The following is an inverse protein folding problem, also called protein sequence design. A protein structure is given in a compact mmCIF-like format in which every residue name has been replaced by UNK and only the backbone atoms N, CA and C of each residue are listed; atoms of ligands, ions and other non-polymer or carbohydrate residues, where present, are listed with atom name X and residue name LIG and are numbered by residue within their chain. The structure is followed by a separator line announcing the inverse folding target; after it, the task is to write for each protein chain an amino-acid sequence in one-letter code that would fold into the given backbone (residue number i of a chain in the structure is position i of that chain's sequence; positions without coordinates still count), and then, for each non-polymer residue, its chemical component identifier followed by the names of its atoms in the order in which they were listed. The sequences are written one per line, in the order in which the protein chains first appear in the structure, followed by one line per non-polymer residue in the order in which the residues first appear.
data_IF_068178945880
#
_entry.id   IF_068178945880
#
_cell.length_a   1.000
_cell.length_b   1.000
_cell.length_c   1.000
_cell.angle_alpha   90.00
_cell.angle_beta   90.00
_cell.angle_gamma   90.00
#
_symmetry.space_group_name_H-M   'P 1'
#
loop_
_entity.id
_entity.type
_entity.pdbx_description
1 polymer ?
#
# COMPACT_ATOMS: atom_id res chain seq x y z
N UNK A 1 27.53 -11.17 24.73
CA UNK A 1 27.04 -11.94 25.32
C UNK A 1 25.47 -11.82 24.43
N UNK A 2 25.43 -13.09 23.67
CA UNK A 2 24.52 -13.24 22.98
C UNK A 2 23.14 -13.53 23.88
N UNK A 3 22.55 -12.57 24.56
CA UNK A 3 21.34 -12.73 25.41
C UNK A 3 20.39 -13.70 24.25
N UNK A 4 20.15 -14.62 25.44
CA UNK A 4 19.18 -15.90 24.26
C UNK A 4 17.82 -14.80 24.58
N UNK A 5 17.15 -14.84 23.43
CA UNK A 5 15.95 -14.28 23.18
C UNK A 5 14.65 -14.76 23.49
N UNK A 6 13.89 -14.70 24.62
CA UNK A 6 12.50 -15.21 25.17
C UNK A 6 11.42 -15.04 24.45
N UNK A 7 11.09 -16.09 23.92
CA UNK A 7 10.08 -15.79 22.75
C UNK A 7 9.08 -16.49 23.91
N UNK A 8 7.43 -15.71 23.91
CA UNK A 8 6.09 -16.00 24.81
C UNK A 8 5.22 -16.41 23.60
N UNK A 9 4.62 -17.41 23.79
CA UNK A 9 2.96 -17.19 22.65
C UNK A 9 2.38 -16.46 22.90
N UNK A 10 1.53 -16.18 22.05
CA UNK A 10 0.62 -15.08 22.17
C UNK A 10 -0.55 -15.56 22.28
N UNK A 11 -1.23 -15.00 23.51
CA UNK A 11 -2.58 -15.64 23.78
C UNK A 11 -3.76 -14.35 23.57
N UNK A 12 -3.84 -14.02 22.45
CA UNK A 12 -4.77 -12.82 21.93
C UNK A 12 -6.10 -13.52 21.48
N UNK A 13 -7.72 -12.89 22.41
CA UNK A 13 -8.50 -13.59 21.93
C UNK A 13 -9.06 -13.59 20.68
N UNK A 14 -8.55 -12.80 19.57
CA UNK A 14 -8.46 -12.79 18.28
C UNK A 14 -7.68 -13.11 17.14
N UNK A 15 -6.40 -13.16 17.95
CA UNK A 15 -5.33 -13.73 16.92
C UNK A 15 -5.10 -15.60 16.81
N UNK A 16 -5.25 -15.87 15.51
CA UNK A 16 -4.68 -17.57 15.43
C UNK A 16 -3.84 -18.16 16.62
N UNK A 17 -3.64 -18.80 17.37
CA UNK A 17 -2.56 -19.33 17.99
C UNK A 17 -1.79 -20.54 17.11
N UNK A 18 -0.56 -20.18 17.76
CA UNK A 18 0.92 -20.94 16.90
C UNK A 18 1.74 -19.73 16.52
N UNK A 19 1.56 -18.47 16.98
CA UNK A 19 2.45 -17.23 17.16
C UNK A 19 3.64 -17.25 18.35
N UNK A 20 4.87 -16.95 17.79
CA UNK A 20 5.60 -16.74 19.57
C UNK A 20 6.37 -15.39 19.43
N UNK A 21 6.07 -14.18 20.21
CA UNK A 21 6.36 -13.26 20.22
C UNK A 21 7.51 -12.85 21.00
N UNK A 22 8.91 -12.12 20.75
CA UNK A 22 9.70 -11.25 21.40
C UNK A 22 9.70 -10.20 22.20
N UNK A 23 10.54 -9.83 23.35
CA UNK A 23 10.01 -8.29 24.02
C UNK A 23 10.81 -7.35 23.11
N UNK A 24 11.05 -7.43 21.92
CA UNK A 24 11.72 -6.77 21.18
C UNK A 24 10.13 -6.14 20.20
N UNK A 25 9.86 -7.19 20.21
CA UNK A 25 8.09 -7.00 18.65
C UNK A 25 8.35 -8.15 17.51
N UNK A 26 9.68 -8.73 17.51
CA UNK A 26 10.00 -9.49 16.33
C UNK A 26 8.40 -10.96 17.06
N UNK A 27 7.93 -10.81 15.87
CA UNK A 27 6.78 -12.66 15.61
C UNK A 27 7.40 -13.46 14.95
N UNK A 28 7.44 -14.64 15.25
CA UNK A 28 7.81 -16.24 14.52
C UNK A 28 6.56 -17.31 14.60
N UNK A 29 6.22 -18.02 13.95
CA UNK A 29 5.18 -19.19 14.08
C UNK A 29 5.80 -20.14 14.76
N UNK A 30 5.02 -20.63 15.88
CA UNK A 30 5.53 -21.91 16.42
C UNK A 30 6.52 -23.05 15.78
N UNK A 31 7.72 -23.25 16.19
CA UNK A 31 8.04 -24.86 15.56
C UNK A 31 8.85 -24.32 14.78
N UNK A 32 8.94 -23.23 14.27
CA UNK A 32 9.84 -22.47 13.07
C UNK A 32 11.14 -22.24 13.81
N UNK A 33 12.43 -22.72 13.76
CA UNK A 33 13.36 -21.91 14.00
C UNK A 33 14.46 -21.14 12.98
N UNK A 34 13.81 -20.96 11.86
CA UNK A 34 14.19 -20.59 11.04
C UNK A 34 14.79 -18.94 11.02
N UNK A 35 15.66 -18.09 10.99
CA UNK A 35 15.91 -16.56 11.03
C UNK A 35 15.56 -15.75 10.24
N UNK A 36 15.36 -16.52 8.98
CA UNK A 36 14.26 -15.50 7.81
C UNK A 36 12.97 -15.78 7.91
N UNK A 37 12.20 -16.45 9.27
CA UNK A 37 11.10 -16.69 9.11
C UNK A 37 10.25 -15.37 10.32
N UNK A 38 10.95 -14.43 11.05
CA UNK A 38 10.99 -13.62 11.76
C UNK A 38 10.34 -12.56 10.88
N UNK A 39 8.80 -12.27 11.27
CA UNK A 39 7.66 -11.05 10.98
C UNK A 39 8.25 -9.77 11.93
N UNK A 40 8.44 -8.57 10.93
CA UNK A 40 8.92 -7.39 11.88
C UNK A 40 7.36 -6.51 11.66
N UNK A 41 7.54 -5.39 12.57
CA UNK A 41 6.08 -4.26 12.35
C UNK A 41 5.48 -4.55 10.95
N UNK A 42 4.67 -4.59 10.56
CA UNK A 42 4.00 -4.37 9.32
C UNK A 42 3.47 -2.94 8.74
N UNK A 43 2.79 -2.11 10.27
CA UNK A 43 2.23 -1.37 9.87
C UNK A 43 2.84 -0.22 10.61
N UNK A 44 2.89 1.25 10.35
CA UNK A 44 2.88 2.31 11.37
C UNK A 44 1.66 3.14 10.94
N UNK A 45 1.18 3.30 12.36
CA UNK A 45 0.04 3.96 11.86
C UNK A 45 0.41 5.58 11.79
N UNK A 46 -0.43 6.71 12.09
CA UNK A 46 -0.67 7.98 11.91
C UNK A 46 -0.51 8.35 13.43
N UNK A 47 -1.19 7.97 13.55
CA UNK A 47 -1.43 8.24 15.68
C UNK A 47 -0.39 7.85 16.25
N UNK A 48 0.57 7.28 15.78
CA UNK A 48 2.06 6.78 16.60
C UNK A 48 2.12 5.14 16.99
N UNK A 49 1.47 4.45 16.74
CA UNK A 49 1.05 3.21 16.86
C UNK A 49 2.05 2.31 15.98
N UNK A 50 2.39 1.09 16.39
CA UNK A 50 2.76 0.09 15.60
C UNK A 50 1.92 -1.19 15.54
N UNK A 51 1.78 -2.26 14.48
CA UNK A 51 0.87 -2.90 13.94
C UNK A 51 1.20 -4.22 13.63
N UNK A 52 1.14 -5.26 13.74
CA UNK A 52 1.04 -6.45 13.31
C UNK A 52 0.18 -6.84 12.36
N UNK A 53 0.73 -7.59 10.85
CA UNK A 53 -0.23 -8.13 10.13
C UNK A 53 -0.22 -9.67 10.70
N UNK A 54 -1.54 -9.72 11.21
CA UNK A 54 -1.26 -11.89 11.71
C UNK A 54 -2.75 -12.23 11.70
N UNK A 55 -2.96 -13.37 11.25
CA UNK A 55 -4.17 -13.99 10.76
C UNK A 55 -5.13 -14.12 11.85
N UNK A 56 -6.10 -13.48 11.82
CA UNK A 56 -7.13 -13.75 13.32
C UNK A 56 -7.72 -15.29 13.36
N UNK A 57 -8.59 -15.43 14.24
CA UNK A 57 -9.62 -16.66 13.95
C UNK A 57 -9.88 -17.43 13.02
N UNK A 58 -10.38 -16.04 12.18
CA UNK A 58 -11.18 -16.65 10.86
C UNK A 58 -10.65 -16.72 9.59
N UNK A 59 -9.00 -16.48 9.96
CA UNK A 59 -7.84 -16.96 9.02
C UNK A 59 -7.58 -15.91 8.07
N UNK A 60 -8.10 -14.81 8.55
CA UNK A 60 -8.26 -13.25 7.61
C UNK A 60 -7.15 -12.94 8.21
N UNK A 61 -6.21 -11.93 7.59
CA UNK A 61 -5.57 -11.08 7.75
C UNK A 61 -6.06 -9.77 8.68
N UNK A 62 -5.33 -9.41 9.31
CA UNK A 62 -6.00 -8.14 10.50
C UNK A 62 -4.26 -7.71 11.23
N UNK A 63 -4.63 -6.19 11.17
CA UNK A 63 -3.58 -5.67 11.97
C UNK A 63 -4.05 -5.31 13.32
N UNK A 64 -2.88 -6.28 14.44
CA UNK A 64 -3.20 -5.83 15.84
C UNK A 64 -2.08 -4.99 16.75
N UNK A 65 -2.28 -4.29 17.14
CA UNK A 65 -1.60 -3.33 18.16
C UNK A 65 -0.14 -4.11 18.10
N UNK A 66 0.96 -3.72 18.11
CA UNK A 66 1.87 -4.42 18.80
C UNK A 66 2.52 -4.10 20.07
N UNK A 67 1.93 -3.09 21.20
CA UNK A 67 2.58 -2.65 22.30
C UNK A 67 1.36 -3.72 23.13
N UNK A 68 0.16 -3.50 22.21
CA UNK A 68 -0.62 -4.71 23.28
C UNK A 68 -0.27 -6.25 23.27
N UNK A 69 0.27 -6.49 21.89
CA UNK A 69 0.44 -7.72 22.12
C UNK A 69 1.82 -8.41 23.12
N UNK A 70 2.51 -7.21 23.25
CA UNK A 70 3.70 -7.29 23.78
C UNK A 70 3.31 -7.45 24.98
N UNK A 71 2.46 -6.48 25.66
CA UNK A 71 2.13 -6.35 26.86
C UNK A 71 0.95 -7.52 27.87
N UNK A 72 0.76 -7.98 26.65
CA UNK A 72 -0.55 -9.46 26.84
C UNK A 72 0.60 -10.56 27.36
N UNK A 73 1.61 -10.91 26.70
CA UNK A 73 2.75 -11.80 27.03
C UNK A 73 3.96 -11.98 27.73
N UNK A 74 4.20 -10.28 27.92
CA UNK A 74 5.44 -10.31 29.19
C UNK A 74 4.70 -9.18 30.23
N UNK A 75 3.81 -8.27 29.96
CA UNK A 75 3.49 -7.64 31.59
C UNK A 75 2.59 -8.16 32.24
N UNK A 76 2.50 -8.57 33.24
CA UNK A 76 1.07 -9.16 34.33
C UNK A 76 0.60 -8.04 34.83
N UNK A 77 -0.95 -8.17 34.19
CA UNK A 77 -2.31 -7.69 34.89
C UNK A 77 -2.40 -7.69 36.38
N UNK A 78 -2.34 -5.91 36.72
CA UNK A 78 -2.48 -5.82 38.10
C UNK A 78 -3.38 -6.42 38.40
N UNK A 79 -3.93 -6.97 39.87
CA UNK A 79 -5.12 -7.60 40.42
C UNK A 79 -6.38 -6.36 40.91
N UNK A 80 -6.05 -4.82 40.53
CA UNK A 80 -6.63 -4.12 40.75
C UNK A 80 -7.77 -3.84 39.35
N UNK A 81 -6.95 -4.38 38.27
CA UNK A 81 -7.08 -4.12 37.12
C UNK A 81 -8.01 -5.52 36.62
N UNK A 82 -7.94 -6.56 36.74
CA UNK A 82 -8.27 -7.46 36.17
C UNK A 82 -9.93 -7.72 35.89
N UNK A 83 -11.19 -7.10 36.71
CA UNK A 83 -11.95 -6.80 36.36
C UNK A 83 -12.42 -5.63 35.34
N UNK A 84 -11.93 -5.08 35.21
CA UNK A 84 -11.90 -3.99 34.21
C UNK A 84 -11.60 -3.56 32.98
N UNK A 85 -11.78 -2.29 32.00
CA UNK A 85 -11.05 -2.75 30.32
C UNK A 85 -10.22 -2.27 30.96
N UNK A 86 -9.52 -2.10 30.06
CA UNK A 86 -7.84 -2.08 29.98
C UNK A 86 -7.21 -1.60 29.12
N UNK A 87 -6.32 -0.80 29.46
CA UNK A 87 -5.34 -0.68 27.75
C UNK A 87 -3.78 -0.20 28.21
N UNK A 88 -2.77 -0.63 27.07
CA UNK A 88 -1.44 -0.22 27.13
C UNK A 88 -1.38 1.22 27.49
N UNK A 89 -0.25 1.39 28.51
CA UNK A 89 0.32 3.12 28.67
C UNK A 89 1.38 3.40 28.33
N UNK A 90 2.21 4.13 27.73
CA UNK A 90 3.56 4.11 27.47
C UNK A 90 4.32 5.66 28.60
N UNK A 91 4.90 5.72 29.39
CA UNK A 91 5.28 6.33 30.81
C UNK A 91 5.74 7.18 30.65
N UNK A 92 6.64 6.89 28.93
CA UNK A 92 7.40 7.99 28.19
C UNK A 92 6.44 9.30 27.29
N UNK A 93 5.30 8.86 27.02
CA UNK A 93 4.65 9.31 26.01
C UNK A 93 4.75 9.07 24.37
N UNK A 94 6.06 8.06 24.65
CA UNK A 94 5.50 7.40 23.18
C UNK A 94 5.32 6.44 22.84
N UNK A 95 4.44 6.69 22.30
CA UNK A 95 3.88 5.42 21.84
C UNK A 95 4.28 4.15 21.20
N UNK A 96 5.40 4.39 20.58
CA UNK A 96 6.72 3.55 19.52
C UNK A 96 7.56 3.15 20.57
N UNK A 97 8.09 3.49 21.36
CA UNK A 97 9.39 2.73 22.35
C UNK A 97 8.11 1.91 23.44
N UNK A 98 8.49 0.43 22.65
CA UNK A 98 7.90 -0.43 23.08
C UNK A 98 8.38 -1.66 23.95
N UNK A 99 9.53 -0.78 24.79
CA UNK A 99 10.38 -1.49 25.99
C UNK A 99 9.04 -1.59 26.92
N UNK A 100 9.48 -2.86 27.37
CA UNK A 100 8.93 -3.39 28.39
C UNK A 100 8.85 -2.60 30.24
N UNK A 101 9.88 -1.71 29.78
CA UNK A 101 10.09 -0.68 31.03
C UNK A 101 8.76 0.61 30.70
N UNK A 102 8.71 0.85 29.82
CA UNK A 102 8.30 1.89 29.30
C UNK A 102 6.64 1.72 29.54
N UNK A 103 5.96 0.09 29.06
CA UNK A 103 4.60 0.00 29.52
C UNK A 103 4.33 -0.50 30.22
N UNK A 104 2.64 -0.18 30.79
CA UNK A 104 2.05 -0.56 31.58
C UNK A 104 0.61 -0.76 31.24
N UNK A 105 -0.60 -1.48 32.10
CA UNK A 105 -1.66 -1.60 32.08
C UNK A 105 -2.07 -0.76 32.97
N UNK A 106 -3.28 -0.08 32.39
CA UNK A 106 -3.90 1.57 33.03
C UNK A 106 -5.08 0.64 32.78
N UNK A 107 -6.46 1.36 33.34
CA UNK A 107 -7.74 1.01 33.08
C UNK A 107 -8.39 2.47 31.97
N UNK A 108 -8.95 1.45 30.72
CA UNK A 108 -9.26 2.11 30.12
C UNK A 108 -10.59 3.02 30.00
N UNK A 109 -10.38 4.09 30.93
CA UNK A 109 -11.01 4.77 30.90
C UNK A 109 -12.24 5.45 29.58
N UNK A 110 -13.15 5.52 29.37
CA UNK A 110 -14.09 6.27 28.39
C UNK A 110 -14.20 7.37 28.33
N UNK A 111 -13.56 8.46 27.40
CA UNK A 111 -13.47 9.86 27.19
C UNK A 111 -14.59 10.52 26.45
N UNK A 112 -15.33 11.12 26.80
CA UNK A 112 -16.42 11.62 26.08
C UNK A 112 -16.42 13.37 25.65
N UNK A 113 -16.43 13.41 24.49
CA UNK A 113 -16.50 14.97 23.87
C UNK A 113 -17.52 15.83 23.35
N UNK A 114 -17.34 16.29 23.70
CA UNK A 114 -19.09 17.29 22.89
C UNK A 114 -18.95 17.28 20.92
N UNK A 115 -19.96 16.95 20.34
CA UNK A 115 -20.24 16.31 19.26
C UNK A 115 -20.12 17.65 18.62
N UNK A 116 -18.89 18.29 18.15
CA UNK A 116 -19.03 19.36 16.90
C UNK A 116 -18.84 19.27 15.35
N UNK A 117 -18.98 18.44 15.37
CA UNK A 117 -18.87 17.11 13.75
C UNK A 117 -20.43 18.01 12.93
N UNK A 118 -19.67 18.86 11.74
CA UNK A 118 -20.21 19.69 10.60
C UNK A 118 -21.76 19.11 10.36
N UNK A 119 -22.97 19.42 10.85
CA UNK A 119 -24.22 19.46 10.34
C UNK A 119 -25.01 18.05 11.89
N UNK A 120 -24.17 18.12 12.76
CA UNK A 120 -24.97 17.84 13.84
C UNK A 120 -25.08 19.19 14.79
N UNK A 121 -26.23 18.86 15.32
CA UNK A 121 -26.38 20.24 16.04
C UNK A 121 -25.57 20.35 17.32
N UNK A 122 -24.73 21.54 18.04
CA UNK A 122 -23.90 21.65 18.80
C UNK A 122 -24.70 21.29 19.94
N UNK A 123 -24.41 20.64 21.05
CA UNK A 123 -24.84 20.40 22.37
C UNK A 123 -26.10 19.70 22.23
N UNK A 124 -25.97 18.82 21.08
CA UNK A 124 -27.17 17.44 21.42
C UNK A 124 -26.95 16.11 21.70
N UNK A 125 -25.26 15.95 21.18
CA UNK A 125 -24.51 14.65 21.28
C UNK A 125 -23.18 15.18 22.15
N UNK A 126 -22.58 13.97 22.60
CA UNK A 126 -21.25 13.40 22.62
C UNK A 126 -20.99 12.63 22.44
N UNK A 127 -19.87 12.43 21.70
CA UNK A 127 -18.98 11.30 21.01
C UNK A 127 -17.88 10.71 22.24
N UNK A 128 -17.80 9.66 22.39
CA UNK A 128 -17.14 8.77 23.21
C UNK A 128 -15.46 8.42 22.50
N UNK A 129 -14.47 8.62 22.82
CA UNK A 129 -12.75 7.47 22.85
C UNK A 129 -13.57 5.64 22.18
N UNK A 130 -14.56 5.42 22.70
CA UNK A 130 -14.79 3.83 22.33
C UNK A 130 -15.95 3.87 21.22
N UNK A 131 -16.03 4.94 20.32
CA UNK A 131 -16.70 4.86 19.49
C UNK A 131 -18.28 4.75 19.42
N UNK A 132 -18.69 4.91 20.82
CA UNK A 132 -20.23 5.41 21.01
C UNK A 132 -20.28 6.88 21.00
N UNK A 133 -21.69 6.80 20.95
CA UNK A 133 -22.90 8.09 20.61
C UNK A 133 -23.90 8.03 22.05
N UNK A 134 -23.81 9.52 22.74
CA UNK A 134 -24.86 9.63 23.91
C UNK A 134 -25.97 10.99 23.52
N UNK A 135 -26.44 11.38 24.43
CA UNK A 135 -27.46 12.47 23.92
C UNK A 135 -27.37 13.22 25.70
N UNK A 136 -26.29 14.25 24.84
CA UNK A 136 -26.20 14.65 26.10
C UNK A 136 -26.61 15.26 27.22
N UNK A 137 -27.74 15.53 26.70
CA UNK A 137 -29.03 16.02 27.51
C UNK A 137 -29.37 14.56 28.31
N UNK A 138 -29.25 13.58 28.36
CA UNK A 138 -30.27 12.36 28.87
C UNK A 138 -29.25 11.57 29.37
N UNK A 139 -27.99 11.42 28.56
CA UNK A 139 -27.03 10.71 28.99
C UNK A 139 -27.00 9.29 27.88
N UNK A 140 -28.40 9.18 27.58
CA UNK A 140 -28.67 7.73 26.61
C UNK A 140 -27.73 7.66 25.70
N UNK A 141 -27.38 6.58 25.84
CA UNK A 141 -26.59 6.12 24.56
C UNK A 141 -27.37 5.67 23.08
N UNK A 142 -26.95 6.42 22.25
CA UNK A 142 -27.22 5.82 20.66
C UNK A 142 -27.48 4.39 20.16
N UNK A 143 -28.05 4.28 19.82
CA UNK A 143 -28.07 2.87 18.61
C UNK A 143 -27.52 2.70 17.34
N UNK A 144 -26.49 2.31 16.99
CA UNK A 144 -26.12 2.58 15.51
C UNK A 144 -26.42 1.42 14.68
N UNK A 145 -26.78 2.44 13.37
CA UNK A 145 -27.33 1.86 12.58
C UNK A 145 -26.12 1.09 11.09
N UNK A 146 -26.35 -0.03 10.84
CA UNK A 146 -25.36 -0.57 9.79
C UNK A 146 -25.84 0.61 8.53
N UNK A 147 -24.83 1.27 7.45
CA UNK A 147 -24.71 1.46 6.63
C UNK A 147 -24.45 0.40 5.24
N UNK A 148 -25.50 0.97 4.26
CA UNK A 148 -25.28 -0.29 3.14
C UNK A 148 -23.89 -0.38 2.81
N UNK A 149 -22.76 0.03 3.51
CA UNK A 149 -21.21 -0.30 3.25
C UNK A 149 -20.56 -0.55 4.66
N UNK A 150 -21.21 -0.87 5.33
CA UNK A 150 -20.51 -1.76 6.73
C UNK A 150 -20.06 -1.24 7.45
N UNK A 151 -20.12 0.53 7.61
CA UNK A 151 -20.19 1.57 8.42
C UNK A 151 -21.24 1.50 9.40
N UNK A 152 -20.84 2.03 10.72
CA UNK A 152 -21.86 1.90 11.80
C UNK A 152 -21.88 3.62 11.49
N UNK A 153 -23.15 3.99 11.31
CA UNK A 153 -23.78 5.18 11.71
C UNK A 153 -25.22 5.33 12.78
N UNK A 154 -24.93 7.17 12.87
CA UNK A 154 -25.87 7.86 14.12
C UNK A 154 -26.84 8.35 12.75
N UNK A 155 -28.32 7.98 13.14
CA UNK A 155 -29.01 9.11 12.28
C UNK A 155 -29.68 9.57 12.82
N UNK A 156 -29.66 11.22 12.59
CA UNK A 156 -29.75 12.64 12.81
C UNK A 156 -31.39 13.15 12.37
N UNK A 157 -32.80 12.90 12.41
CA UNK A 157 -33.25 13.85 11.68
C UNK A 157 -33.80 12.58 10.34
N UNK A 158 -33.35 13.50 9.36
CA UNK A 158 -32.98 12.77 8.11
C UNK A 158 -31.93 12.31 7.62
N UNK A 159 -30.70 12.38 8.29
CA UNK A 159 -29.56 12.62 8.14
C UNK A 159 -28.74 11.43 8.74
N UNK A 160 -27.90 10.71 7.87
CA UNK A 160 -27.21 9.47 8.62
C UNK A 160 -25.47 10.03 8.71
N UNK A 161 -25.33 10.12 9.92
CA UNK A 161 -23.65 10.67 10.29
C UNK A 161 -22.75 9.19 10.40
N UNK A 162 -21.66 9.16 9.94
CA UNK A 162 -20.78 8.20 9.83
C UNK A 162 -19.84 8.08 11.28
N UNK A 163 -20.10 7.07 12.74
CA UNK A 163 -19.45 7.29 13.73
C UNK A 163 -18.23 7.88 14.05
N UNK A 164 -17.08 6.58 13.35
CA UNK A 164 -15.64 7.16 12.98
C UNK A 164 -15.39 8.61 12.61
N UNK A 165 -15.89 8.85 11.97
CA UNK A 165 -15.56 10.57 11.25
C UNK A 165 -15.96 11.66 12.35
N UNK A 166 -17.00 11.03 13.52
CA UNK A 166 -17.35 11.82 14.60
C UNK A 166 -16.40 12.12 15.47
N UNK A 167 -15.82 10.20 15.61
CA UNK A 167 -14.51 10.00 16.35
C UNK A 167 -13.48 10.70 16.34
N UNK A 168 -12.74 10.73 14.97
CA UNK A 168 -12.06 11.14 14.04
C UNK A 168 -12.09 12.45 14.20
N UNK A 169 -13.03 13.51 14.42
CA UNK A 169 -12.98 14.93 14.13
C UNK A 169 -12.97 15.12 15.55
N UNK A 170 -13.55 14.62 16.52
CA UNK A 170 -13.54 15.24 18.10
C UNK A 170 -11.97 15.11 18.38
N UNK A 171 -11.52 14.12 18.21
CA UNK A 171 -10.00 13.35 18.85
C UNK A 171 -8.93 13.20 18.25
N UNK A 172 -8.97 13.03 16.68
CA UNK A 172 -8.06 13.27 15.78
C UNK A 172 -7.82 14.32 15.04
N UNK A 173 -8.76 15.02 14.84
CA UNK A 173 -8.70 16.16 13.83
C UNK A 173 -8.11 17.51 14.13
N UNK A 174 -6.79 18.52 13.99
CA UNK A 174 -6.40 19.31 14.50
C UNK A 174 -6.83 20.38 13.97
N UNK A 175 -8.04 20.46 13.31
CA UNK A 175 -8.86 21.10 13.30
C UNK A 175 -8.32 22.72 11.82
N UNK A 176 -7.31 22.09 11.15
CA UNK A 176 -6.85 22.68 9.65
C UNK A 176 -7.43 22.20 8.35
N UNK A 177 -8.32 22.86 7.90
CA UNK A 177 -8.59 22.40 6.58
C UNK A 177 -9.43 21.52 6.73
N UNK A 178 -10.09 20.57 5.70
CA UNK A 178 -11.27 19.59 5.65
C UNK A 178 -10.55 18.10 6.58
N UNK A 179 -11.66 17.35 7.24
CA UNK A 179 -11.63 15.96 7.82
C UNK A 179 -10.80 15.16 6.19
N UNK A 180 -9.75 14.78 6.27
CA UNK A 180 -9.38 13.77 5.10
C UNK A 180 -9.96 12.20 5.30
N UNK A 181 -9.80 11.62 4.45
CA UNK A 181 -9.76 9.89 4.71
C UNK A 181 -9.29 9.36 6.39
N UNK A 182 -10.80 8.81 6.72
CA UNK A 182 -10.49 8.16 7.93
C UNK A 182 -10.81 6.90 8.02
N UNK A 183 -9.64 6.04 8.40
CA UNK A 183 -9.45 4.61 8.06
C UNK A 183 -9.71 4.05 9.57
N UNK A 184 -9.53 2.46 9.21
CA UNK A 184 -10.05 1.78 10.15
C UNK A 184 -8.90 1.04 10.38
N UNK A 185 -7.72 1.28 11.14
CA UNK A 185 -6.38 0.29 11.02
C UNK A 185 -6.42 -1.22 11.29
N UNK A 186 -7.47 -1.48 11.95
CA UNK A 186 -7.65 -2.91 11.64
C UNK A 186 -8.59 -3.75 10.25
N UNK A 187 -8.87 -2.76 9.60
CA UNK A 187 -9.78 -3.27 8.68
C UNK A 187 -11.84 -3.21 8.64
N UNK A 188 -11.82 -3.48 10.31
CA UNK A 188 -13.17 -3.91 10.98
C UNK A 188 -13.68 -1.86 10.83
N UNK A 189 -14.73 -1.97 10.21
CA UNK A 189 -15.85 -0.79 9.66
C UNK A 189 -16.50 -0.63 11.12
N UNK A 190 -16.66 -1.81 11.25
CA UNK A 190 -17.62 -1.44 12.85
C UNK A 190 -16.66 -1.10 14.23
N UNK A 191 -15.42 -1.48 14.03
CA UNK A 191 -14.77 -0.83 15.44
C UNK A 191 -14.12 0.67 15.31
N UNK A 192 -14.83 1.42 15.99
CA UNK A 192 -14.71 2.83 15.87
C UNK A 192 -14.09 3.22 17.21
N UNK A 193 -13.23 2.84 17.94
CA UNK A 193 -12.74 2.74 19.46
C UNK A 193 -10.97 3.59 18.61
N UNK A 194 -11.30 5.00 19.26
CA UNK A 194 -9.89 5.52 18.88
C UNK A 194 -8.98 5.14 18.34
N UNK A 195 -8.35 4.15 19.35
CA UNK A 195 -6.62 3.65 19.06
C UNK A 195 -6.71 2.73 17.54
N UNK A 196 -8.07 2.44 17.15
CA UNK A 196 -8.30 1.57 15.77
C UNK A 196 -8.65 2.67 14.57
N UNK A 197 -8.20 4.16 14.42
CA UNK A 197 -8.90 4.93 13.58
C UNK A 197 -7.81 6.27 13.86
N UNK A 198 -7.50 6.38 12.37
CA UNK A 198 -6.33 7.30 12.04
C UNK A 198 -6.95 8.56 10.43
N UNK A 199 -6.71 9.17 10.32
CA UNK A 199 -6.40 10.32 9.48
C UNK A 199 -5.62 10.01 8.69
N UNK A 200 -5.67 9.93 7.37
CA UNK A 200 -4.72 9.38 6.10
C UNK A 200 -5.46 10.08 4.67
N UNK A 201 -4.40 9.94 3.61
CA UNK A 201 -4.41 10.78 2.15
C UNK A 201 -5.65 9.05 1.74
N UNK A 202 -6.64 9.50 0.63
CA UNK A 202 -7.24 8.43 0.13
C UNK A 202 -5.98 7.51 -0.80
N UNK A 203 -5.07 7.91 -1.40
CA UNK A 203 -3.80 6.78 -1.37
C UNK A 203 -3.95 5.80 -0.59
N UNK A 204 -3.14 6.28 0.29
CA UNK A 204 -2.69 5.72 1.49
C UNK A 204 -3.96 4.64 1.83
N UNK A 205 -5.27 5.04 2.20
CA UNK A 205 -6.09 4.01 2.63
C UNK A 205 -6.14 2.82 1.73
N UNK A 206 -6.31 3.42 0.07
CA UNK A 206 -6.49 2.29 -0.70
C UNK A 206 -5.03 0.90 -0.61
N UNK A 207 -3.47 1.58 -0.41
CA UNK A 207 -2.93 0.71 -0.36
C UNK A 207 -2.64 -0.40 1.03
N UNK A 208 -3.84 0.60 1.91
CA UNK A 208 -3.80 -0.19 3.30
C UNK A 208 -5.07 -1.32 3.22
N UNK A 209 -6.17 -1.06 2.14
CA UNK A 209 -7.09 -2.00 2.04
C UNK A 209 -6.66 -3.45 1.00
N UNK A 210 -5.31 -2.86 -0.20
CA UNK A 210 -4.83 -4.08 -0.60
C UNK A 210 -3.86 -5.00 0.54
N UNK A 211 -3.25 -4.28 1.34
CA UNK A 211 -2.39 -4.85 2.39
C UNK A 211 -3.12 -5.78 3.52
N UNK A 212 -4.60 -5.24 3.58
CA UNK A 212 -5.71 -6.32 4.29
C UNK A 212 -6.43 -7.36 3.71
N UNK A 213 -5.80 -7.29 1.65
CA UNK A 213 -6.55 -7.85 1.18
C UNK A 213 -8.17 -7.49 0.96
N UNK A 214 -8.76 -6.84 1.34
CA UNK A 214 -10.12 -6.33 2.09
C UNK A 214 -10.71 -5.75 -0.04
N UNK A 215 -9.82 -5.65 -0.71
CA UNK A 215 -9.63 -5.36 -1.89
C UNK A 215 -8.57 -6.23 -3.22
N UNK A 216 -8.85 -6.56 -4.14
CA UNK A 216 -8.00 -7.33 -5.33
C UNK A 216 -7.69 -6.41 -5.52
N UNK A 217 -6.38 -6.52 -5.69
CA UNK A 217 -5.63 -6.02 -6.74
C UNK A 217 -5.99 -6.34 -7.92
N UNK A 218 -6.88 -5.56 -8.74
CA UNK A 218 -6.97 -6.32 -10.51
C UNK A 218 -6.44 -5.86 -11.23
N UNK A 219 -5.19 -7.08 -12.10
CA UNK A 219 -3.98 -6.98 -12.65
C UNK A 219 -4.50 -7.31 -14.14
N UNK A 220 -4.07 -7.07 -15.08
CA UNK A 220 -4.26 -7.09 -16.14
C UNK A 220 -5.11 -7.13 -17.57
N UNK A 221 -5.62 -8.14 -17.62
CA UNK A 221 -6.87 -8.92 -18.40
C UNK A 221 -8.01 -7.90 -17.21
N UNK A 222 -7.92 -8.80 -16.03
CA UNK A 222 -9.00 -8.31 -15.16
C UNK A 222 -9.43 -7.04 -14.60
N UNK A 223 -8.85 -6.02 -14.99
CA UNK A 223 -8.90 -4.94 -14.60
C UNK A 223 -10.13 -4.32 -15.63
N UNK A 224 -11.07 -3.57 -15.07
CA UNK A 224 -12.37 -3.27 -15.35
C UNK A 224 -12.17 -2.16 -16.81
N UNK A 225 -11.04 -1.66 -17.03
CA UNK A 225 -10.90 -0.59 -18.48
C UNK A 225 -9.53 -1.37 -19.08
N UNK A 226 -9.73 -2.43 -18.74
CA UNK A 226 -8.19 -2.89 -19.52
C UNK A 226 -9.02 -3.72 -21.20
N UNK A 227 -8.35 -3.47 -21.98
CA UNK A 227 -8.46 -3.66 -23.40
C UNK A 227 -7.59 -4.74 -24.13
N UNK A 228 -7.01 -5.59 -22.97
CA UNK A 228 -5.71 -6.21 -23.66
C UNK A 228 -6.08 -6.95 -22.68
N UNK A 229 -6.15 -8.28 -23.42
CA UNK A 229 -5.23 -9.73 -22.80
C UNK A 229 -4.15 -10.05 -22.23
N UNK A 230 -3.75 -11.06 -21.11
CA UNK A 230 -2.57 -11.10 -20.82
C UNK A 230 -1.70 -11.72 -21.91
N UNK A 231 -2.40 -12.61 -23.14
CA UNK A 231 -2.15 -12.98 -24.19
C UNK A 231 -1.44 -11.57 -25.37
N UNK A 232 -2.04 -10.08 -25.14
CA UNK A 232 -1.66 -9.45 -26.24
C UNK A 232 -0.67 -8.46 -25.86
N UNK A 233 -0.62 -8.51 -24.17
CA UNK A 233 0.65 -8.07 -23.33
C UNK A 233 1.56 -8.71 -23.67
N UNK A 234 1.66 -10.27 -23.11
CA UNK A 234 3.16 -10.98 -23.90
C UNK A 234 3.51 -10.72 -24.82
N UNK A 235 2.51 -10.64 -26.31
CA UNK A 235 2.97 -10.73 -27.61
C UNK A 235 3.43 -8.90 -27.98
N UNK A 236 3.12 -7.90 -26.95
CA UNK A 236 3.81 -6.98 -27.01
C UNK A 236 5.13 -7.06 -26.83
N UNK A 237 5.60 -7.52 -25.27
CA UNK A 237 6.90 -7.73 -24.92
C UNK A 237 7.50 -8.68 -25.63
N UNK A 238 7.01 -9.72 -26.72
CA UNK A 238 7.86 -10.46 -27.56
C UNK A 238 8.53 -9.27 -28.68
N UNK A 239 7.33 -8.69 -29.24
CA UNK A 239 7.46 -7.27 -30.34
C UNK A 239 8.39 -6.36 -29.59
N UNK A 240 8.57 -6.07 -28.64
CA UNK A 240 9.28 -4.65 -27.59
C UNK A 240 10.75 -5.55 -27.95
N UNK A 241 10.84 -6.88 -27.91
CA UNK A 241 12.22 -7.70 -27.64
C UNK A 241 13.04 -7.82 -29.15
N UNK A 242 11.72 -7.86 -30.38
CA UNK A 242 12.15 -8.26 -31.87
C UNK A 242 12.24 -6.43 -32.42
N UNK A 243 11.58 -5.73 -31.49
CA UNK A 243 12.15 -4.17 -32.36
C UNK A 243 13.13 -3.53 -31.21
N UNK A 244 13.78 -4.41 -29.92
CA UNK A 244 14.60 -3.76 -29.35
C UNK A 244 14.22 -2.37 -28.82
N UNK A 245 13.13 -2.58 -28.12
CA UNK A 245 12.32 -1.56 -27.76
C UNK A 245 11.79 -0.19 -28.39
N UNK A 246 11.62 -0.08 -29.43
CA UNK A 246 11.04 0.73 -30.86
C UNK A 246 9.76 0.42 -30.52
N UNK A 247 8.86 1.29 -29.85
CA UNK A 247 7.54 1.18 -29.03
C UNK A 247 6.81 1.61 -30.73
N UNK A 248 7.07 2.54 -31.57
CA UNK A 248 6.57 2.39 -32.83
C UNK A 248 6.20 1.63 -33.78
N UNK A 249 7.40 1.10 -34.10
CA UNK A 249 7.13 -0.10 -34.92
C UNK A 249 6.50 -1.55 -34.34
N UNK A 250 6.32 -1.84 -32.60
CA UNK A 250 5.81 -2.71 -32.87
C UNK A 250 3.70 -1.88 -32.55
N UNK A 251 3.64 -0.54 -32.60
CA UNK A 251 2.60 -0.40 -32.63
C UNK A 251 2.20 -0.46 -34.27
N UNK A 252 3.10 -0.06 -35.24
CA UNK A 252 2.72 -0.10 -36.28
C UNK A 252 2.31 -1.88 -37.27
N UNK A 253 3.18 -2.86 -36.39
CA UNK A 253 3.30 -4.15 -36.66
C UNK A 253 1.55 -4.22 -35.99
N UNK A 254 1.27 -4.29 -34.78
CA UNK A 254 0.09 -4.57 -34.02
C UNK A 254 -1.41 -4.04 -35.13
N UNK A 255 -0.87 -2.97 -35.58
CA UNK A 255 -2.40 -2.23 -35.97
C UNK A 255 -2.57 -3.15 -37.46
N UNK A 256 -1.12 -3.64 -37.86
CA UNK A 256 -1.14 -4.37 -39.28
C UNK A 256 -1.86 -5.60 -39.08
N UNK A 257 -1.91 -6.29 -37.99
CA UNK A 257 -2.72 -7.34 -37.69
C UNK A 257 -3.81 -7.13 -37.27
N UNK A 258 -4.81 -5.76 -37.00
CA UNK A 258 -5.72 -5.68 -36.51
C UNK A 258 -6.10 -5.71 -35.04
N UNK A 259 -5.08 -5.92 -33.95
CA UNK A 259 -4.79 -5.12 -32.63
C UNK A 259 -5.15 -3.93 -32.68
N UNK A 260 -6.55 -4.24 -31.56
CA UNK A 260 -7.29 -2.08 -31.01
C UNK A 260 -6.32 -2.04 -29.97
N UNK A 261 -4.53 -1.66 -30.15
CA UNK A 261 -3.78 -0.74 -29.65
C UNK A 261 -3.69 0.68 -29.75
N UNK A 262 -3.06 1.18 -28.62
CA UNK A 262 -2.34 2.49 -28.95
C UNK A 262 -1.12 2.41 -28.28
N UNK A 263 -0.41 3.26 -29.20
CA UNK A 263 1.63 3.68 -28.37
C UNK A 263 1.33 3.85 -27.66
N UNK A 264 0.56 4.98 -26.67
CA UNK A 264 0.69 4.78 -25.46
C UNK A 264 0.95 3.54 -24.41
N UNK A 265 -0.29 2.60 -24.98
CA UNK A 265 -0.45 1.37 -23.95
C UNK A 265 1.02 0.53 -24.10
N UNK A 266 1.28 0.52 -25.03
CA UNK A 266 3.08 -0.12 -25.46
C UNK A 266 3.45 1.22 -24.49
N UNK A 267 3.86 2.04 -24.89
CA UNK A 267 5.30 2.97 -24.07
C UNK A 267 4.85 2.27 -22.42
N UNK A 268 3.84 2.21 -21.78
CA UNK A 268 3.64 1.66 -20.62
C UNK A 268 3.64 0.64 -20.14
N UNK A 269 4.01 -0.38 -21.31
CA UNK A 269 4.29 -1.65 -20.90
C UNK A 269 5.64 -1.91 -21.19
N UNK A 270 6.40 -1.00 -22.08
CA UNK A 270 7.93 -0.96 -22.08
C UNK A 270 8.68 0.24 -20.98
N UNK A 271 7.58 0.83 -20.18
CA UNK A 271 8.51 1.76 -19.36
C UNK A 271 7.63 1.00 -18.02
N UNK A 272 7.53 0.09 -17.87
CA UNK A 272 6.86 -0.71 -16.66
C UNK A 272 6.15 0.21 -15.79
N UNK A 273 5.02 0.58 -16.51
CA UNK A 273 3.91 1.38 -15.34
C UNK A 273 2.94 0.63 -15.65
N UNK A 274 2.34 -0.02 -16.58
CA UNK A 274 1.37 -1.24 -16.52
C UNK A 274 1.92 -2.39 -16.96
N UNK A 275 0.88 -4.05 -16.38
CA UNK A 275 1.42 -5.08 -17.16
C UNK A 275 2.82 -5.77 -16.87
N UNK A 276 2.76 -5.08 -15.55
CA UNK A 276 4.79 -4.95 -14.83
C UNK A 276 5.14 -7.00 -14.39
N UNK A 277 3.77 -7.74 -14.12
CA UNK A 277 3.67 -9.18 -13.93
C UNK A 277 4.31 -9.98 -15.00
N UNK A 278 3.61 -9.20 -16.08
CA UNK A 278 4.20 -9.71 -17.47
C UNK A 278 5.66 -9.34 -18.54
N UNK A 279 5.89 -7.97 -18.36
CA UNK A 279 6.74 -7.47 -18.82
C UNK A 279 8.03 -7.82 -18.27
N UNK A 280 7.86 -8.11 -16.50
CA UNK A 280 9.60 -8.64 -15.88
C UNK A 280 9.86 -10.13 -16.30
N UNK A 281 9.16 -10.35 -16.87
CA UNK A 281 9.51 -11.81 -17.29
C UNK A 281 10.37 -11.70 -18.82
N UNK A 282 9.92 -10.55 -19.36
CA UNK A 282 10.53 -10.60 -20.54
C UNK A 282 11.76 -9.57 -20.78
N UNK A 283 12.15 -8.42 -19.90
CA UNK A 283 13.02 -7.26 -19.56
C UNK A 283 13.16 -6.92 -18.78
N UNK A 284 14.56 -6.71 -18.36
CA UNK A 284 14.87 -5.57 -17.08
C UNK A 284 14.79 -3.55 -17.42
N UNK A 285 14.89 -3.18 -16.43
CA UNK A 285 15.25 -1.65 -16.86
C UNK A 285 16.27 -1.34 -17.50
N UNK A 286 17.14 -2.05 -18.05
CA UNK A 286 18.37 -1.57 -18.61
C UNK A 286 18.52 -2.58 -19.93
N UNK A 287 17.56 -3.39 -20.15
CA UNK A 287 17.44 -4.75 -21.24
C UNK A 287 17.51 -3.39 -22.90
N UNK A 288 16.62 -2.94 -22.66
CA UNK A 288 15.96 -1.79 -24.53
C UNK A 288 17.21 -0.98 -24.03
N UNK A 289 17.99 -0.33 -23.16
CA UNK A 289 18.81 0.64 -23.27
C UNK A 289 20.49 0.71 -23.89
N UNK A 290 21.13 -1.21 -23.54
CA UNK A 290 21.99 -1.77 -23.82
C UNK A 290 21.99 -2.18 -24.81
N UNK A 291 20.86 -2.60 -25.43
CA UNK A 291 20.26 -3.33 -27.22
C UNK A 291 20.44 -2.00 -28.19
N UNK A 292 19.94 -0.39 -27.97
CA UNK A 292 20.40 1.03 -28.21
C UNK A 292 21.74 1.33 -28.48
N UNK A 293 22.03 1.18 -27.46
CA UNK A 293 23.39 2.02 -27.80
C UNK A 293 24.22 0.90 -28.99
N UNK A 294 24.22 -0.21 -28.16
CA UNK A 294 24.55 -1.33 -29.59
C UNK A 294 24.32 -0.98 -31.17
N UNK A 295 23.49 -0.82 -31.58
CA UNK A 295 22.73 -0.03 -32.30
C UNK A 295 23.45 1.23 -33.04
N UNK A 296 23.17 1.90 -31.75
CA UNK A 296 24.15 3.69 -31.73
C UNK A 296 25.66 3.52 -32.18
N UNK A 297 26.32 2.70 -31.71
CA UNK A 297 28.04 2.35 -32.17
C UNK A 297 28.05 1.34 -33.04
N UNK A 298 26.85 0.61 -33.72
CA UNK A 298 26.77 -0.13 -35.21
C UNK A 298 27.18 1.06 -36.34
N UNK A 299 26.06 2.65 -35.89
CA UNK A 299 25.63 3.16 -36.86
C UNK A 299 26.81 4.62 -36.88
N UNK A 300 27.48 4.65 -36.42
CA UNK A 300 28.67 5.33 -35.76
C UNK A 300 29.71 4.84 -36.21
N UNK A 301 30.17 3.75 -35.86
CA UNK A 301 30.92 2.73 -36.77
C UNK A 301 30.93 2.63 -38.03
N UNK A 302 29.48 2.65 -38.58
CA UNK A 302 29.38 2.69 -39.89
C UNK A 302 29.61 3.58 -40.35
N UNK A 303 29.25 4.82 -40.33
CA UNK A 303 29.36 6.02 -40.29
C UNK A 303 30.57 6.57 -40.62
N UNK A 304 31.11 6.51 -40.16
CA UNK A 304 32.97 6.68 -39.99
C UNK A 304 33.27 5.50 -41.09
N UNK A 305 33.13 4.39 -41.62
CA UNK A 305 33.47 4.15 -42.93
C UNK A 305 33.23 3.95 -44.02
N UNK A 306 31.66 5.10 -43.94
CA UNK A 306 31.74 5.77 -45.11
C UNK A 306 31.56 7.18 -44.94
N UNK A 307 32.50 7.99 -44.86
CA UNK A 307 33.31 9.27 -44.52
C UNK A 307 31.61 10.09 -44.08
N UNK A 308 30.91 9.42 -43.51
CA UNK A 308 29.74 10.36 -42.57
C UNK A 308 28.24 10.11 -44.20
N UNK A 309 28.77 9.50 -44.40
CA UNK A 309 27.29 9.68 -45.68
C UNK A 309 26.30 8.41 -45.23
N UNK A 310 25.20 9.55 -45.03
CA UNK A 310 23.93 8.65 -44.06
C UNK A 310 23.20 7.91 -45.28
N UNK A 311 23.42 7.98 -45.94
CA UNK A 311 22.89 7.38 -47.13
C UNK A 311 23.39 5.80 -47.84
N UNK A 312 24.42 6.42 -47.83
CA UNK A 312 25.43 4.86 -47.58
C UNK A 312 25.40 4.22 -46.15
N UNK A 313 25.27 4.45 -45.24
CA UNK A 313 24.80 3.85 -43.83
C UNK A 313 23.26 3.27 -44.22
N UNK A 314 22.48 4.34 -43.93
CA UNK A 314 20.97 3.50 -44.39
C UNK A 314 20.86 2.27 -45.02
N UNK A 315 21.87 2.28 -46.22
CA UNK A 315 21.28 1.31 -47.22
C UNK A 315 22.48 -0.07 -46.48
N UNK A 316 23.32 0.28 -45.98
CA UNK A 316 24.06 -0.76 -45.68
C UNK A 316 23.65 -1.31 -44.07
N UNK A 317 22.64 -0.44 -43.77
CA UNK A 317 22.69 -1.03 -41.74
C UNK A 317 20.98 -1.87 -42.16
N UNK A 318 20.10 -1.31 -43.05
CA UNK A 318 18.88 -1.59 -43.44
C UNK A 318 18.49 -2.63 -42.68
N UNK A 319 18.67 -3.94 -43.66
CA UNK A 319 19.10 -5.13 -43.04
C UNK A 319 18.68 -5.60 -41.84
N UNK A 320 20.17 -5.20 -40.96
CA UNK A 320 20.34 -5.22 -39.86
C UNK A 320 19.27 -4.65 -38.47
N UNK A 321 19.18 -3.17 -39.13
CA UNK A 321 18.07 -2.54 -38.28
C UNK A 321 16.91 -1.73 -39.35
N UNK A 322 16.62 -3.08 -39.41
CA UNK A 322 14.82 -2.39 -39.51
C UNK A 322 14.13 -1.16 -39.83
N UNK A 323 14.18 -0.63 -38.75
CA UNK A 323 13.40 0.30 -37.98
C UNK A 323 14.47 1.53 -38.31
N UNK A 324 15.93 1.24 -38.58
CA UNK A 324 16.81 2.39 -39.09
C UNK A 324 15.80 3.72 -40.20
N UNK A 325 16.31 4.55 -40.03
CA UNK A 325 15.49 6.41 -41.12
C UNK A 325 16.57 6.73 -41.08
N UNK A 326 17.03 7.80 -42.48
CA UNK A 326 17.56 8.95 -42.73
C UNK A 326 17.75 9.91 -41.53
N UNK A 327 16.45 10.68 -40.85
CA UNK A 327 16.46 11.38 -39.95
C UNK A 327 16.80 10.53 -38.45
N UNK A 328 16.48 9.34 -37.86
CA UNK A 328 17.80 8.77 -36.99
C UNK A 328 19.30 8.68 -37.16
N UNK A 329 19.39 8.57 -38.05
CA UNK A 329 21.25 8.06 -38.98
C UNK A 329 21.62 9.40 -38.54
N UNK A 330 20.52 10.72 -38.81
CA UNK A 330 21.22 11.59 -38.94
C UNK A 330 21.31 12.65 -37.65
N UNK A 331 20.59 12.30 -36.81
CA UNK A 331 20.40 12.97 -35.28
C UNK A 331 22.11 12.72 -34.28
N UNK A 332 21.80 11.15 -35.01
CA UNK A 332 23.09 10.74 -33.93
C UNK A 332 24.40 10.98 -34.55
N UNK A 333 24.36 11.23 -36.05
CA UNK A 333 25.54 11.97 -36.66
C UNK A 333 26.02 13.28 -36.38
N UNK A 334 24.60 14.00 -35.96
CA UNK A 334 24.79 15.74 -35.51
C UNK A 334 24.88 15.84 -33.80
N UNK A 335 25.26 14.47 -33.33
CA UNK A 335 25.42 14.81 -31.78
C UNK A 335 24.33 15.29 -31.00
N UNK A 336 22.68 14.85 -31.77
CA UNK A 336 21.67 15.85 -31.15
C UNK A 336 20.80 14.48 -30.47
N UNK A 337 21.10 13.02 -30.48
CA UNK A 337 20.58 12.54 -29.88
C UNK A 337 21.80 11.43 -29.51
N UNK A 338 21.89 10.32 -27.94
CA UNK A 338 22.43 9.68 -27.91
C UNK A 338 24.21 9.85 -27.43
N UNK A 339 24.17 11.48 -27.52
CA UNK A 339 25.44 12.03 -26.90
C UNK A 339 26.45 11.24 -26.22
N UNK A 340 26.17 10.64 -25.00
CA UNK A 340 26.81 9.76 -24.14
C UNK A 340 27.09 8.08 -24.57
N UNK A 341 26.46 8.06 -25.80
CA UNK A 341 27.42 6.38 -26.68
C UNK A 341 28.76 7.03 -27.14
N UNK A 342 29.63 5.95 -26.38
CA UNK A 342 30.89 6.01 -27.34
C UNK A 342 31.03 4.34 -28.10
#
# INVERSE_FOLDING_TARGET
MNQQIIWKPINHPDILPGYLISPEGYIKAEGIDDKDAIIEPSYHSTNGYDFMLLNNKDMNLQLFPLDDIIAMAYIPIPESLQSKRIKVSHINGDTRDITLENMKWVEDIEEWRICTYPGVKPDMYEVSSWGRVRNKKTGVIRALCDNSRGYLGLKIISKQFKVHRMVAWEFLFDGKGFLKTVNHINGNKTKNYLKNLEIVTRGDNLKHAYMLELKQYMKGENHPTSKLTNSDAEYICQLLIKYKGWSIDVFDEMISEGYNVTKAIIDQILYKKTWTFISDQYFDENTFIKMRHDEVRLIRKTLSEYDGSIVKTLQRLRNIIPHLTYDKIQKIHLGITWTNVT
#
